data_IF_298960158780
#
_entry.id   IF_298960158780
#
_cell.length_a   1.000
_cell.length_b   1.000
_cell.length_c   1.000
_cell.angle_alpha   90.00
_cell.angle_beta   90.00
_cell.angle_gamma   90.00
#
_symmetry.space_group_name_H-M   'P 1'
#
loop_
_entity.id
_entity.type
_entity.pdbx_description
1 polymer ?
#
# COMPACT_ATOMS: atom_id res chain seq x y z
N UNK A 1 -4.53 -2.35 5.81
CA UNK A 1 -5.62 -2.78 4.95
C UNK A 1 -5.36 -4.19 5.73
N UNK A 2 -6.48 -4.50 5.39
CA UNK A 2 -7.22 -6.30 5.72
C UNK A 2 -7.67 -7.57 4.68
N UNK A 3 -7.56 -6.59 3.38
CA UNK A 3 -7.37 -7.69 2.26
C UNK A 3 -5.85 -8.56 1.77
N UNK A 4 -5.78 -9.60 1.25
CA UNK A 4 -4.88 -9.65 0.29
C UNK A 4 -5.16 -9.65 -0.91
N UNK A 5 -3.88 -9.11 -1.55
CA UNK A 5 -3.75 -8.82 -3.27
C UNK A 5 -2.72 -9.20 -3.55
N UNK A 6 -2.51 -10.24 -4.72
CA UNK A 6 -1.04 -10.99 -5.34
C UNK A 6 -1.36 -10.27 -7.07
N UNK A 7 -0.56 -10.16 -7.23
CA UNK A 7 -0.47 -9.70 -8.69
C UNK A 7 0.86 -10.35 -9.50
N UNK A 8 0.47 -11.15 -10.09
CA UNK A 8 1.67 -11.99 -10.92
C UNK A 8 1.87 -11.28 -12.60
N UNK A 9 3.01 -10.29 -12.72
CA UNK A 9 2.99 -9.88 -14.31
C UNK A 9 4.45 -9.47 -14.82
N UNK A 10 4.52 -8.75 -15.83
CA UNK A 10 5.92 -8.18 -16.16
C UNK A 10 6.20 -6.75 -15.22
N UNK A 11 7.41 -7.27 -15.48
CA UNK A 11 8.24 -6.06 -14.62
C UNK A 11 9.04 -5.35 -16.04
N UNK A 12 9.23 -4.49 -16.23
CA UNK A 12 10.04 -4.04 -17.03
C UNK A 12 11.06 -2.70 -16.80
N UNK A 13 12.44 -2.99 -16.58
CA UNK A 13 13.27 -2.09 -16.22
C UNK A 13 13.62 -1.15 -17.01
N UNK A 14 13.49 0.09 -16.55
CA UNK A 14 14.03 1.50 -16.99
C UNK A 14 15.21 2.09 -16.68
N UNK A 15 15.48 1.62 -15.34
CA UNK A 15 16.60 2.30 -14.50
C UNK A 15 17.81 0.90 -14.11
N UNK A 16 18.97 1.16 -13.83
CA UNK A 16 19.50 0.03 -12.24
C UNK A 16 18.73 0.49 -11.27
N UNK A 17 18.24 -0.75 -10.26
CA UNK A 17 17.93 -0.31 -8.92
C UNK A 17 18.19 -1.66 -8.04
N UNK A 18 18.45 -1.67 -6.95
CA UNK A 18 18.71 -2.50 -5.71
C UNK A 18 18.03 -1.81 -4.56
N UNK A 19 17.16 -2.80 -3.73
CA UNK A 19 16.83 -2.09 -2.72
C UNK A 19 17.57 -3.00 -1.48
N UNK A 20 17.67 -3.97 -1.54
CA UNK A 20 18.49 -5.23 -0.75
C UNK A 20 19.38 -6.29 -1.44
N UNK A 21 20.67 -6.39 -0.78
CA UNK A 21 21.40 -7.86 -1.43
C UNK A 21 21.17 -8.82 -2.50
N UNK A 22 20.58 -7.84 -3.59
CA UNK A 22 20.17 -8.84 -4.70
C UNK A 22 20.92 -8.73 -5.82
N UNK A 23 20.65 -8.83 -7.13
CA UNK A 23 21.27 -8.58 -8.37
C UNK A 23 20.35 -7.22 -8.68
N UNK A 24 20.98 -6.24 -9.22
CA UNK A 24 20.09 -4.97 -10.08
C UNK A 24 19.63 -5.28 -11.24
N UNK A 25 18.31 -4.45 -11.46
CA UNK A 25 17.63 -4.65 -12.77
C UNK A 25 18.38 -4.20 -13.49
N UNK A 26 18.59 -4.69 -14.93
CA UNK A 26 19.35 -4.59 -15.88
C UNK A 26 18.34 -3.80 -16.77
N UNK A 27 18.20 -2.16 -17.10
CA UNK A 27 17.81 -1.99 -17.92
C UNK A 27 17.28 -2.22 -19.88
N UNK A 28 16.05 -2.24 -20.20
CA UNK A 28 15.73 -2.50 -21.37
C UNK A 28 15.38 -4.25 -20.89
N UNK A 29 15.78 -4.94 -19.98
CA UNK A 29 15.35 -6.22 -19.36
C UNK A 29 13.93 -6.39 -19.04
N UNK A 30 13.21 -7.45 -19.58
CA UNK A 30 11.93 -7.66 -18.46
C UNK A 30 11.73 -9.06 -17.26
N UNK A 31 11.37 -8.81 -16.74
CA UNK A 31 11.38 -9.79 -15.35
C UNK A 31 9.85 -10.16 -15.07
N UNK A 32 9.63 -11.38 -14.53
CA UNK A 32 8.77 -11.95 -13.76
C UNK A 32 8.45 -11.41 -12.72
N UNK A 33 7.55 -10.69 -11.87
CA UNK A 33 7.27 -9.97 -10.55
C UNK A 33 5.91 -10.11 -10.32
N UNK A 34 6.44 -10.62 -8.63
CA UNK A 34 5.28 -10.79 -8.05
C UNK A 34 5.12 -9.17 -7.17
N UNK A 35 4.23 -8.85 -7.06
CA UNK A 35 3.39 -7.59 -6.09
C UNK A 35 2.26 -8.42 -5.22
N UNK A 36 2.89 -8.24 -4.04
CA UNK A 36 1.78 -8.32 -3.03
C UNK A 36 1.48 -6.91 -2.21
N UNK A 37 0.09 -6.63 -2.24
CA UNK A 37 -0.65 -5.77 -1.36
C UNK A 37 -1.38 -6.18 -0.01
N UNK A 38 -0.87 -6.41 0.87
CA UNK A 38 -1.53 -6.75 2.25
C UNK A 38 -1.04 -5.60 3.49
N UNK A 39 -1.17 -5.92 4.44
CA UNK A 39 -0.19 -5.17 5.90
C UNK A 39 -0.95 -6.12 6.94
N UNK A 40 -1.21 -5.62 8.23
CA UNK A 40 -0.48 -5.85 9.18
C UNK A 40 -2.21 -7.06 9.89
N UNK A 41 -3.09 -6.91 8.66
CA UNK A 41 -4.19 -7.83 8.92
C UNK A 41 -5.26 -7.06 10.09
N UNK A 42 -6.01 -8.08 10.46
CA UNK A 42 -6.79 -7.84 11.76
C UNK A 42 -5.84 -7.29 12.92
N UNK A 43 -4.54 -7.52 13.22
CA UNK A 43 -3.73 -7.35 14.33
C UNK A 43 -3.53 -5.52 14.48
N UNK A 44 -3.42 -5.07 13.48
CA UNK A 44 -3.22 -3.60 13.30
C UNK A 44 -4.29 -2.99 13.41
N UNK A 45 -5.44 -3.29 13.05
CA UNK A 45 -6.85 -2.87 12.88
C UNK A 45 -7.38 -2.69 14.32
N UNK A 46 -6.95 -4.24 14.94
CA UNK A 46 -7.36 -3.52 16.48
C UNK A 46 -6.67 -3.18 16.97
N UNK A 47 -5.27 -2.85 16.83
CA UNK A 47 -3.98 -1.99 17.53
C UNK A 47 -4.70 -0.30 17.09
N UNK A 48 -5.42 -0.04 16.49
CA UNK A 48 -5.34 1.30 15.95
C UNK A 48 -6.69 1.76 16.66
N UNK A 49 -7.87 1.04 16.61
CA UNK A 49 -8.89 1.23 16.92
C UNK A 49 -9.09 1.22 18.55
N UNK A 50 -8.32 0.56 18.97
CA UNK A 50 -8.24 0.37 20.78
C UNK A 50 -7.72 2.10 20.64
N UNK A 51 -6.48 2.16 20.45
CA UNK A 51 -5.76 3.34 20.88
C UNK A 51 -6.32 4.61 20.48
N UNK A 52 -7.10 4.42 19.34
CA UNK A 52 -7.98 5.60 18.69
C UNK A 52 -8.99 5.93 19.70
N UNK A 53 -9.91 5.14 20.31
CA UNK A 53 -10.52 5.15 21.60
C UNK A 53 -10.14 5.38 21.93
N UNK A 54 -8.87 5.46 23.20
CA UNK A 54 -8.26 6.16 23.85
C UNK A 54 -7.85 7.30 23.94
N UNK A 55 -7.32 7.89 23.09
CA UNK A 55 -7.26 9.23 22.50
C UNK A 55 -8.10 9.71 22.78
N UNK A 56 -9.35 9.93 22.08
CA UNK A 56 -11.16 10.63 22.59
C UNK A 56 -11.20 10.33 23.76
N UNK A 57 -11.00 9.20 24.68
CA UNK A 57 -11.11 9.81 25.80
C UNK A 57 -10.75 10.57 27.04
N UNK A 58 -9.32 10.78 26.20
CA UNK A 58 -8.35 11.70 26.78
C UNK A 58 -8.74 13.29 26.31
N UNK A 59 -9.32 13.39 25.31
CA UNK A 59 -9.27 14.35 24.49
C UNK A 59 -11.36 14.70 24.62
N UNK A 60 -11.80 15.07 25.90
CA UNK A 60 -13.33 15.27 25.69
C UNK A 60 -13.43 16.78 25.54
N UNK A 61 -12.54 17.48 25.59
CA UNK A 61 -12.86 19.08 25.11
C UNK A 61 -12.65 19.05 23.30
N UNK A 62 -12.57 18.01 22.72
CA UNK A 62 -13.01 18.14 20.90
C UNK A 62 -14.17 18.17 20.82
N UNK A 63 -14.02 19.02 19.51
CA UNK A 63 -15.56 18.95 19.19
C UNK A 63 -15.65 17.64 18.13
N UNK A 64 -16.78 16.82 18.29
CA UNK A 64 -17.23 15.68 17.35
C UNK A 64 -16.58 15.88 16.04
N UNK A 65 -16.22 16.82 15.51
CA UNK A 65 -15.94 17.09 13.92
C UNK A 65 -14.19 16.78 13.56
N UNK A 66 -13.69 16.68 15.16
CA UNK A 66 -12.28 16.90 14.63
C UNK A 66 -11.97 15.78 15.86
N UNK A 67 -12.62 14.97 16.92
CA UNK A 67 -12.30 14.01 17.81
C UNK A 67 -11.67 12.85 17.26
N UNK A 68 -12.18 12.37 15.34
CA UNK A 68 -11.32 11.54 14.69
C UNK A 68 -9.82 12.07 14.84
N UNK A 69 -9.01 12.99 15.35
CA UNK A 69 -7.53 13.66 14.95
C UNK A 69 -7.08 13.25 16.40
N UNK A 70 -8.12 12.86 17.74
CA UNK A 70 -7.00 13.17 19.18
C UNK A 70 -6.30 11.84 18.43
N UNK A 71 -5.25 12.35 19.93
CA UNK A 71 -4.11 12.41 19.78
C UNK A 71 -3.30 11.44 21.17
N UNK A 72 -2.32 10.77 21.24
CA UNK A 72 -1.54 10.50 22.36
C UNK A 72 -0.38 11.00 22.46
N UNK A 73 -0.04 11.26 23.71
CA UNK A 73 1.34 12.00 23.74
C UNK A 73 2.60 10.77 24.04
N UNK A 74 3.82 10.84 23.34
CA UNK A 74 4.80 9.82 23.29
C UNK A 74 5.28 9.79 24.75
N UNK A 75 5.63 10.40 25.57
CA UNK A 75 5.56 10.55 26.82
C UNK A 75 4.74 9.95 27.74
N UNK A 76 3.33 9.97 27.32
CA UNK A 76 2.36 9.15 28.33
C UNK A 76 2.57 7.46 28.05
N UNK A 77 2.00 7.07 29.08
CA UNK A 77 2.15 5.38 29.19
C UNK A 77 1.13 5.31 27.89
N UNK A 78 -0.20 5.38 27.77
CA UNK A 78 -0.54 5.14 26.47
C UNK A 78 0.23 5.28 25.03
N UNK A 79 0.76 6.63 25.26
CA UNK A 79 1.82 6.54 23.87
C UNK A 79 2.60 5.97 23.34
N UNK A 80 3.16 6.08 24.59
CA UNK A 80 4.53 4.83 24.43
C UNK A 80 3.79 3.35 24.35
N UNK A 81 2.89 3.19 24.28
CA UNK A 81 2.22 2.09 24.41
C UNK A 81 1.92 1.53 22.97
N UNK A 82 1.06 2.78 22.41
CA UNK A 82 0.49 2.68 21.00
C UNK A 82 1.59 2.67 20.22
N UNK A 83 2.82 3.47 20.55
CA UNK A 83 4.10 3.51 19.86
C UNK A 83 5.02 1.92 19.49
N UNK A 84 5.00 1.37 20.55
CA UNK A 84 5.76 -0.18 20.66
C UNK A 84 4.77 -0.87 19.69
N UNK A 85 3.32 -1.14 20.11
CA UNK A 85 2.03 -2.00 19.74
C UNK A 85 2.25 -1.80 17.58
N UNK A 86 2.21 -0.22 17.58
CA UNK A 86 1.97 0.28 16.05
C UNK A 86 3.29 -0.28 15.73
N UNK A 87 4.63 -0.22 15.81
CA UNK A 87 6.20 -0.78 15.86
C UNK A 87 5.66 -2.60 15.76
N UNK A 88 5.57 -3.23 16.49
CA UNK A 88 4.68 -4.58 16.41
C UNK A 88 4.02 -5.12 15.07
N UNK A 89 3.14 -3.79 14.88
CA UNK A 89 2.09 -4.66 13.81
C UNK A 89 2.90 -4.60 12.48
N UNK A 90 3.86 -2.90 12.54
CA UNK A 90 4.82 -2.86 11.05
C UNK A 90 5.70 -4.69 10.69
N UNK A 91 6.04 -4.53 12.04
CA UNK A 91 7.13 -5.78 11.54
C UNK A 91 6.32 -7.32 11.38
N UNK A 92 4.94 -7.33 12.43
CA UNK A 92 4.07 -8.19 11.54
C UNK A 92 3.23 -8.18 10.07
N UNK A 93 3.40 -7.05 9.61
CA UNK A 93 3.00 -6.83 8.20
C UNK A 93 4.52 -7.39 7.32
N UNK A 94 5.37 -6.90 7.43
CA UNK A 94 6.61 -7.36 6.69
C UNK A 94 6.83 -8.77 6.54
N UNK A 95 6.50 -9.68 8.23
CA UNK A 95 6.73 -10.65 8.62
C UNK A 95 5.26 -11.98 7.85
N UNK A 96 4.48 -11.54 7.02
CA UNK A 96 3.54 -11.16 6.76
C UNK A 96 3.66 -11.40 5.17
N UNK A 97 4.77 -10.58 4.51
CA UNK A 97 5.18 -10.37 3.52
C UNK A 97 5.95 -11.19 3.16
N UNK A 98 6.74 -11.77 3.96
CA UNK A 98 8.23 -12.01 3.94
C UNK A 98 7.23 -13.80 3.94
N UNK A 99 6.45 -14.43 4.74
CA UNK A 99 6.05 -15.58 4.54
C UNK A 99 5.00 -15.59 3.51
N UNK A 100 4.55 -15.04 2.65
CA UNK A 100 3.84 -15.36 1.46
C UNK A 100 4.83 -15.63 0.64
N UNK A 101 5.71 -14.60 0.39
CA UNK A 101 6.64 -14.45 -0.52
C UNK A 101 7.60 -15.89 -0.51
N UNK A 102 8.55 -16.13 1.16
CA UNK A 102 8.68 -17.50 0.62
C UNK A 102 7.37 -18.80 0.44
N UNK A 103 6.27 -19.03 0.65
CA UNK A 103 5.35 -20.08 0.22
C UNK A 103 5.70 -19.65 -1.08
N UNK A 104 5.38 -18.69 -1.62
CA UNK A 104 5.59 -18.85 -3.49
C UNK A 104 6.30 -19.09 -3.72
N UNK A 105 7.81 -18.34 -3.72
CA UNK A 105 9.03 -19.18 -4.15
C UNK A 105 9.70 -20.58 -4.21
N UNK A 106 8.84 -21.22 -3.21
CA UNK A 106 8.81 -22.33 -2.79
C UNK A 106 8.08 -23.07 -3.49
N UNK A 107 6.58 -22.87 -3.90
CA UNK A 107 6.02 -23.13 -4.59
C UNK A 107 6.24 -23.02 -6.30
N UNK A 108 7.12 -22.59 -6.74
CA UNK A 108 7.52 -22.19 -7.82
C UNK A 108 8.92 -22.86 -8.35
N UNK A 109 9.62 -23.48 -7.05
CA UNK A 109 11.19 -23.66 -6.95
C UNK A 109 11.93 -22.88 -7.80
N UNK A 110 11.75 -21.89 -7.51
CA UNK A 110 12.51 -20.41 -7.70
C UNK A 110 12.85 -19.30 -6.63
N UNK A 111 14.09 -18.85 -6.76
CA UNK A 111 14.34 -17.69 -5.30
C UNK A 111 14.01 -16.19 -6.32
N UNK A 112 13.63 -15.23 -5.46
CA UNK A 112 13.72 -13.76 -5.89
C UNK A 112 14.93 -13.35 -6.27
N UNK A 113 15.09 -12.92 -7.22
CA UNK A 113 16.26 -11.74 -8.09
C UNK A 113 16.94 -10.59 -6.88
N UNK A 114 15.50 -9.91 -6.71
CA UNK A 114 15.45 -8.87 -5.88
C UNK A 114 13.73 -8.23 -5.30
N UNK A 115 14.33 -7.66 -4.45
CA UNK A 115 12.94 -7.37 -3.71
C UNK A 115 12.75 -5.81 -3.08
N UNK A 116 10.93 -5.10 -3.67
CA UNK A 116 11.25 -3.76 -2.99
C UNK A 116 10.26 -3.83 -2.43
N UNK A 117 9.93 -3.25 -1.03
CA UNK A 117 9.09 -3.43 -0.15
C UNK A 117 9.17 -1.81 0.75
N UNK A 118 7.97 -1.55 0.76
CA UNK A 118 7.06 -0.51 1.57
C UNK A 118 6.13 -0.23 2.30
N UNK A 119 6.58 0.23 3.93
CA UNK A 119 4.85 0.82 4.14
C UNK A 119 4.57 2.14 3.55
N UNK A 120 2.99 1.52 3.78
CA UNK A 120 2.11 2.99 3.55
C UNK A 120 1.13 3.91 4.08
N UNK A 121 1.37 3.53 5.41
CA UNK A 121 0.34 3.38 6.34
C UNK A 121 1.34 3.11 7.91
N UNK A 122 2.16 4.32 8.20
CA UNK A 122 2.83 3.79 9.15
C UNK A 122 3.42 5.50 9.73
N UNK A 123 4.16 5.07 10.41
CA UNK A 123 4.97 6.03 11.72
C UNK A 123 6.19 5.98 11.88
N UNK A 124 7.43 6.83 11.18
CA UNK A 124 8.61 7.04 11.42
C UNK A 124 9.22 7.91 12.88
N UNK A 125 10.56 7.67 13.48
CA UNK A 125 11.01 8.48 13.27
C UNK A 125 12.10 9.04 12.84
N UNK A 126 12.39 10.23 12.52
CA UNK A 126 13.14 10.99 11.95
C UNK A 126 13.78 12.06 12.40
N UNK A 127 15.26 12.10 11.96
CA UNK A 127 15.86 13.84 12.33
C UNK A 127 15.40 14.79 11.34
N UNK A 128 15.10 15.85 12.14
CA UNK A 128 14.92 16.90 10.56
C UNK A 128 15.38 18.28 11.46
N UNK A 129 16.23 18.54 10.69
CA UNK A 129 16.93 19.67 11.28
C UNK A 129 17.79 19.40 12.96
N UNK A 130 18.36 18.36 13.59
CA UNK A 130 18.60 17.82 14.78
C UNK A 130 17.83 17.66 15.20
N UNK A 131 16.16 17.62 15.29
CA UNK A 131 15.10 17.42 15.95
C UNK A 131 14.81 15.85 15.87
N UNK A 132 14.44 15.02 16.60
CA UNK A 132 13.69 14.01 16.35
C UNK A 132 12.38 14.17 16.13
N UNK A 133 11.59 13.85 15.27
CA UNK A 133 10.18 13.77 14.66
C UNK A 133 9.22 12.67 14.51
N UNK A 134 8.14 12.44 14.60
CA UNK A 134 7.44 11.65 14.17
C UNK A 134 6.89 11.89 13.18
N UNK A 135 7.76 11.29 11.79
CA UNK A 135 7.02 11.41 10.22
C UNK A 135 5.56 10.62 10.08
N UNK A 136 4.37 10.73 10.36
CA UNK A 136 3.25 10.43 9.91
C UNK A 136 3.04 10.50 8.78
N UNK A 137 2.65 8.55 7.92
CA UNK A 137 2.03 8.82 6.27
C UNK A 137 0.96 7.63 6.52
N UNK A 138 0.04 8.16 5.73
CA UNK A 138 -1.16 6.94 5.82
C UNK A 138 -1.92 7.81 4.11
N UNK A 139 -1.18 6.46 3.29
CA UNK A 139 -1.77 6.59 1.84
C UNK A 139 -0.47 7.27 0.95
N UNK A 140 0.80 7.21 2.09
CA UNK A 140 1.79 7.72 1.44
C UNK A 140 3.32 6.84 1.59
N UNK A 141 4.11 6.63 1.07
CA UNK A 141 5.45 5.93 1.42
C UNK A 141 6.87 7.14 1.39
N UNK A 142 7.89 6.71 2.24
CA UNK A 142 9.47 7.58 2.04
C UNK A 142 9.67 7.42 0.88
N UNK A 143 9.87 8.48 0.40
CA UNK A 143 11.05 9.10 -0.86
C UNK A 143 12.11 9.96 -0.48
N UNK A 144 12.71 9.55 0.35
CA UNK A 144 14.05 10.15 0.52
C UNK A 144 15.00 10.02 -0.44
N UNK A 145 16.53 10.65 -0.58
CA UNK A 145 17.50 10.28 -1.52
C UNK A 145 17.80 8.82 -1.84
N UNK A 146 17.00 8.51 -3.35
CA UNK A 146 17.76 7.08 -3.26
C UNK A 146 16.99 5.73 -2.81
N UNK A 147 15.74 6.13 -1.57
CA UNK A 147 15.16 4.97 -1.08
C UNK A 147 13.98 4.76 -2.48
N UNK A 148 14.15 3.28 -2.37
CA UNK A 148 13.15 2.43 -3.27
C UNK A 148 11.90 2.46 -2.69
N UNK A 149 10.95 2.12 -3.81
CA UNK A 149 9.44 2.42 -3.67
C UNK A 149 8.45 1.84 -4.68
N UNK A 150 7.17 1.10 -4.27
CA UNK A 150 6.21 0.98 -5.25
C UNK A 150 4.86 1.95 -4.68
N UNK A 151 4.39 1.91 -6.37
CA UNK A 151 3.69 2.56 -6.25
C UNK A 151 2.40 1.43 -7.14
N UNK A 152 1.73 0.84 -6.72
CA UNK A 152 1.00 0.03 -6.89
C UNK A 152 -0.08 0.49 -7.78
N UNK A 153 -0.44 0.23 -9.15
CA UNK A 153 -1.87 0.28 -9.86
C UNK A 153 -2.99 -0.36 -9.32
N UNK A 154 -4.66 -0.57 -10.00
CA UNK A 154 -5.35 -1.22 -9.70
C UNK A 154 -5.31 -2.54 -10.22
N UNK A 155 -6.23 -3.48 -9.87
CA UNK A 155 -5.98 -4.61 -10.54
C UNK A 155 -5.97 -4.87 -12.20
N UNK A 156 -5.99 -3.79 -13.03
CA UNK A 156 -6.01 -3.77 -14.31
C UNK A 156 -5.02 -3.10 -14.92
N UNK A 157 -4.62 -2.09 -13.78
CA UNK A 157 -3.51 -0.83 -14.33
C UNK A 157 -2.15 -1.18 -14.15
N UNK A 158 -1.00 -0.31 -14.39
CA UNK A 158 0.16 -0.49 -14.27
C UNK A 158 0.66 0.13 -12.92
N UNK A 159 1.50 -0.84 -12.75
CA UNK A 159 2.15 -0.56 -11.23
C UNK A 159 3.50 -0.21 -11.28
N UNK A 160 4.53 1.00 -10.29
CA UNK A 160 5.75 1.31 -10.55
C UNK A 160 6.46 0.92 -9.68
N UNK A 161 8.05 0.71 -9.68
CA UNK A 161 9.12 1.09 -8.82
C UNK A 161 9.43 2.30 -9.28
N UNK A 162 9.70 2.83 -7.77
CA UNK A 162 10.32 4.21 -7.97
C UNK A 162 11.20 4.32 -7.15
N UNK A 163 11.84 5.76 -7.52
CA UNK A 163 13.09 5.79 -6.44
C UNK A 163 13.02 7.31 -5.83
N UNK A 164 12.98 7.48 -4.80
CA UNK A 164 12.75 8.56 -4.45
C UNK A 164 13.98 9.79 -4.63
N UNK A 165 13.64 10.98 -5.07
CA UNK A 165 14.55 12.16 -4.77
C UNK A 165 14.64 13.49 -3.45
N UNK A 166 14.20 12.65 -2.29
CA UNK A 166 14.79 13.39 -1.27
C UNK A 166 13.84 15.27 -1.57
N UNK A 167 12.71 14.88 -1.67
CA UNK A 167 12.43 16.31 -1.43
C UNK A 167 11.57 17.24 -0.30
N UNK A 168 12.44 17.64 0.17
CA UNK A 168 12.15 18.34 2.01
C UNK A 168 10.39 18.59 1.76
N UNK A 169 10.03 19.76 0.68
CA UNK A 169 8.71 20.20 0.84
C UNK A 169 7.56 18.96 0.61
N UNK A 170 7.70 17.62 0.50
CA UNK A 170 6.97 16.56 0.91
C UNK A 170 7.49 15.50 2.25
N UNK A 171 7.79 16.37 2.51
CA UNK A 171 8.57 15.71 3.79
C UNK A 171 9.29 14.13 3.10
N UNK A 172 10.11 14.20 2.41
CA UNK A 172 10.78 12.88 1.64
C UNK A 172 9.63 11.82 1.88
N UNK A 173 8.39 12.41 1.17
CA UNK A 173 7.48 11.11 1.01
C UNK A 173 6.61 11.48 -0.71
N UNK A 174 5.87 9.94 -1.14
CA UNK A 174 5.46 9.83 -2.23
C UNK A 174 4.40 9.44 -1.99
N UNK A 175 3.26 9.58 -3.10
CA UNK A 175 1.92 8.75 -3.04
C UNK A 175 2.08 7.45 -2.96
N UNK A 176 1.42 6.55 -2.28
CA UNK A 176 1.34 5.11 -2.41
C UNK A 176 0.66 4.35 -3.30
N UNK A 177 -0.26 5.22 -4.22
CA UNK A 177 -1.39 4.82 -5.33
C UNK A 177 -2.34 5.99 -5.36
N UNK A 178 -2.96 5.48 -6.79
CA UNK A 178 -3.84 6.72 -6.93
C UNK A 178 -5.35 6.81 -6.13
N UNK A 179 -5.56 6.08 -4.84
CA UNK A 179 -6.23 6.15 -3.84
C UNK A 179 -7.85 6.45 -4.48
N UNK A 180 -8.77 5.81 -4.01
CA UNK A 180 -10.05 5.92 -4.48
C UNK A 180 -11.11 6.97 -4.95
N UNK A 181 -11.70 6.71 -5.75
CA UNK A 181 -12.50 8.14 -6.42
C UNK A 181 -13.97 7.71 -5.65
N UNK A 182 -14.49 6.29 -5.25
CA UNK A 182 -15.47 6.36 -4.41
C UNK A 182 -15.85 5.61 -3.30
N UNK A 183 -16.46 5.50 -2.81
CA UNK A 183 -16.48 4.60 -1.75
C UNK A 183 -16.86 2.83 -1.73
N UNK A 184 -16.78 1.86 -1.08
CA UNK A 184 -16.69 0.95 -1.21
C UNK A 184 -18.22 0.25 -2.07
N UNK A 185 -19.31 1.34 -0.89
CA UNK A 185 -21.08 0.70 -0.81
C UNK A 185 -21.21 1.79 -2.65
N UNK A 186 -21.16 2.80 -2.87
CA UNK A 186 -21.06 3.14 -4.13
C UNK A 186 -20.30 2.64 -5.14
N UNK A 187 -19.30 2.18 -5.52
CA UNK A 187 -18.64 1.18 -6.34
C UNK A 187 -20.18 0.08 -6.74
N UNK A 188 -20.18 -0.48 -5.71
CA UNK A 188 -21.43 -2.04 -5.79
C UNK A 188 -22.30 -1.47 -6.26
N UNK A 189 -23.02 -0.09 -6.06
CA UNK A 189 -24.48 0.37 -6.54
C UNK A 189 -24.11 1.09 -8.07
N UNK A 190 -23.17 0.90 -8.61
CA UNK A 190 -22.93 2.20 -9.28
C UNK A 190 -21.91 1.37 -10.52
N UNK A 191 -20.62 0.56 -9.96
CA UNK A 191 -20.11 -0.15 -11.06
C UNK A 191 -20.70 -1.07 -11.97
N UNK A 192 -20.61 -2.08 -13.29
CA UNK A 192 -20.88 -2.74 -13.89
C UNK A 192 -20.06 -4.13 -13.92
N UNK A 193 -20.51 -5.44 -13.40
CA UNK A 193 -20.02 -6.54 -13.40
C UNK A 193 -19.30 -6.51 -14.89
N UNK A 194 -20.12 -6.46 -15.69
CA UNK A 194 -19.95 -6.80 -17.40
C UNK A 194 -18.63 -5.91 -17.68
N UNK A 195 -18.94 -4.78 -17.41
CA UNK A 195 -17.64 -3.42 -18.15
C UNK A 195 -16.32 -3.88 -17.36
N UNK A 196 -15.75 -4.18 -16.14
CA UNK A 196 -15.47 -4.92 -15.23
C UNK A 196 -14.41 -6.18 -15.87
N UNK A 197 -15.59 -7.01 -16.47
CA UNK A 197 -14.71 -8.28 -17.12
C UNK A 197 -14.38 -7.70 -18.13
N UNK A 198 -14.63 -7.12 -19.01
CA UNK A 198 -14.32 -6.57 -19.95
C UNK A 198 -13.15 -5.60 -20.12
N UNK A 199 -13.19 -4.88 -19.42
CA UNK A 199 -11.79 -4.25 -19.07
C UNK A 199 -10.36 -4.80 -18.78
N UNK A 200 -11.25 -6.24 -17.99
CA UNK A 200 -9.49 -7.20 -17.53
C UNK A 200 -9.55 -7.94 -18.92
N UNK A 201 -10.46 -8.28 -19.72
CA UNK A 201 -10.04 -9.07 -20.71
C UNK A 201 -9.43 -8.26 -22.08
N UNK A 202 -10.04 -7.10 -22.25
CA UNK A 202 -8.50 -5.99 -23.05
C UNK A 202 -7.20 -5.49 -23.21
N UNK A 203 -7.08 -5.54 -21.43
CA UNK A 203 -6.01 -5.97 -20.90
C UNK A 203 -5.13 -7.37 -20.51
N UNK A 204 -5.94 -8.37 -20.76
CA UNK A 204 -5.22 -10.05 -20.83
C UNK A 204 -4.60 -10.07 -19.26
N UNK A 205 -6.01 -9.69 -18.40
CA UNK A 205 -5.62 -9.66 -17.03
C UNK A 205 -6.64 -11.44 -16.73
N UNK A 206 -6.12 -11.90 -16.13
CA UNK A 206 -6.94 -13.26 -15.49
C UNK A 206 -7.15 -12.98 -14.32
N UNK A 207 -8.65 -12.48 -13.74
CA UNK A 207 -9.00 -12.37 -12.28
C UNK A 207 -9.11 -13.67 -11.57
N UNK A 208 -8.37 -14.27 -10.44
CA UNK A 208 -8.98 -15.09 -9.92
C UNK A 208 -9.85 -14.29 -8.25
N UNK A 209 -10.93 -14.52 -8.10
CA UNK A 209 -11.53 -14.49 -6.75
C UNK A 209 -11.47 -12.63 -7.40
N UNK A 210 -11.46 -11.72 -5.93
CA UNK A 210 -11.90 -10.28 -6.44
C UNK A 210 -13.65 -10.14 -6.29
N UNK A 211 -13.64 -8.14 -6.08
CA UNK A 211 -14.74 -8.33 -5.81
C UNK A 211 -15.06 -7.00 -6.33
N UNK A 212 -16.02 -6.81 -6.41
CA UNK A 212 -16.62 -4.97 -7.55
C UNK A 212 -16.21 -4.15 -7.27
N UNK A 213 -16.37 -4.11 -5.42
CA UNK A 213 -15.69 -2.74 -4.78
C UNK A 213 -14.28 -2.69 -5.24
N UNK A 214 -13.11 -3.10 -5.71
CA UNK A 214 -11.91 -2.71 -5.93
C UNK A 214 -11.80 -2.93 -7.57
N UNK A 215 -13.05 -2.94 -8.09
CA UNK A 215 -12.69 -2.59 -10.21
C UNK A 215 -12.05 -1.27 -10.29
N UNK A 216 -10.76 -2.00 -11.47
CA UNK A 216 -10.28 -0.07 -11.95
C UNK A 216 -10.95 1.01 -11.21
N UNK A 217 -12.31 1.31 -12.44
CA UNK A 217 -13.04 2.65 -12.16
C UNK A 217 -13.45 2.94 -10.71
N UNK A 218 -13.23 2.05 -9.45
CA UNK A 218 -13.44 2.36 -8.66
C UNK A 218 -12.10 3.39 -7.74
N UNK A 219 -10.99 3.46 -8.47
CA UNK A 219 -9.97 4.43 -8.38
C UNK A 219 -9.76 5.21 -9.09
N UNK A 220 -8.96 6.83 -8.81
CA UNK A 220 -8.41 7.23 -9.64
C UNK A 220 -6.80 6.60 -10.48
N UNK A 221 -6.87 7.40 -11.73
CA UNK A 221 -6.17 6.97 -12.86
C UNK A 221 -4.73 7.71 -12.13
N UNK A 222 -3.86 6.14 -12.01
CA UNK A 222 -2.21 5.66 -11.47
C UNK A 222 -1.75 6.25 -12.45
N UNK A 223 -2.00 6.45 -13.66
CA UNK A 223 -0.74 7.09 -14.67
C UNK A 223 -1.07 9.04 -14.18
N UNK A 224 -2.19 9.23 -13.95
CA UNK A 224 -1.79 10.49 -13.58
C UNK A 224 -1.55 11.06 -12.42
N UNK A 225 -1.76 9.72 -11.57
CA UNK A 225 -1.07 10.24 -10.53
C UNK A 225 0.32 9.83 -9.94
N UNK A 226 1.14 8.84 -10.90
CA UNK A 226 2.61 8.57 -11.18
C UNK A 226 3.20 10.19 -11.55
N UNK A 227 2.48 10.33 -12.81
CA UNK A 227 2.97 11.66 -13.11
C UNK A 227 3.20 13.17 -12.72
N UNK A 228 2.22 13.03 -11.79
CA UNK A 228 1.67 14.12 -10.81
C UNK A 228 3.21 14.26 -9.56
N UNK A 229 3.96 13.20 -9.30
CA UNK A 229 4.99 12.76 -8.80
C UNK A 229 6.37 13.03 -9.16
N UNK A 230 6.82 13.45 -10.31
CA UNK A 230 8.19 13.67 -10.93
C UNK A 230 9.38 14.45 -10.39
N UNK A 231 8.78 15.50 -9.77
CA UNK A 231 9.37 16.32 -8.64
C UNK A 231 9.77 15.32 -7.18
N UNK A 232 9.31 14.22 -6.87
CA UNK A 232 9.53 13.29 -5.85
C UNK A 232 10.21 12.06 -6.34
N UNK A 233 10.40 11.65 -7.10
CA UNK A 233 10.58 9.82 -7.86
C UNK A 233 10.94 10.33 -8.95
N UNK A 234 11.88 9.27 -9.53
CA UNK A 234 12.67 8.94 -10.44
C UNK A 234 11.83 7.32 -10.38
N UNK A 235 11.50 7.28 -12.21
CA UNK A 235 10.79 5.82 -12.77
C UNK A 235 11.82 4.56 -12.59
N UNK A 236 12.35 3.62 -11.55
CA UNK A 236 12.78 2.50 -11.81
C UNK A 236 12.02 1.62 -13.02
N UNK A 237 10.87 1.29 -13.20
CA UNK A 237 10.69 0.56 -14.14
C UNK A 237 8.52 0.21 -13.54
N UNK A 238 8.47 -0.34 -14.64
CA UNK A 238 7.00 -0.10 -15.18
C UNK A 238 6.59 -1.84 -14.53
N UNK A 239 5.52 -2.07 -14.11
CA UNK A 239 5.09 -3.75 -13.88
C UNK A 239 3.45 -3.93 -14.30
N UNK A 240 3.64 -4.34 -15.77
CA UNK A 240 2.12 -4.70 -16.41
C UNK A 240 1.23 -6.26 -15.62
N UNK A 241 -0.08 -6.23 -14.83
CA UNK A 241 -0.27 -7.19 -13.98
C UNK A 241 -0.64 -8.43 -15.38
N UNK A 242 -1.02 -9.51 -15.33
CA UNK A 242 -1.27 -10.29 -16.07
C UNK A 242 -2.05 -11.78 -15.37
N UNK A 243 -2.02 -12.08 -14.06
CA UNK A 243 -2.61 -12.69 -13.13
C UNK A 243 -3.01 -11.92 -11.83
N UNK A 244 -3.91 -11.71 -11.69
CA UNK A 244 -4.59 -11.08 -10.02
C UNK A 244 -4.94 -11.89 -9.14
N UNK A 245 -4.94 -12.55 -8.28
CA UNK A 245 -5.62 -12.90 -7.36
C UNK A 245 -5.77 -12.16 -6.09
N UNK A 246 -7.15 -11.84 -5.38
CA UNK A 246 -7.56 -11.40 -4.27
C UNK A 246 -8.14 -11.91 -3.58
N UNK A 247 -8.70 -11.82 -2.20
CA UNK A 247 -9.62 -12.84 -1.64
C UNK A 247 -11.04 -11.94 -2.24
N UNK A 248 -12.05 -13.49 -2.26
CA UNK A 248 -12.99 -13.33 -2.66
C UNK A 248 -14.35 -12.60 -1.58
N UNK A 249 -14.22 -11.44 -1.82
CA UNK A 249 -14.38 -10.18 -0.39
C UNK A 249 -16.09 -10.78 -0.48
N UNK A 250 -16.36 -10.74 1.15
CA UNK A 250 -17.67 -11.29 1.73
C UNK A 250 -18.60 -9.61 1.20
N UNK A 251 -19.40 -10.66 0.01
CA UNK A 251 -20.66 -10.01 -0.88
C UNK A 251 -20.96 -9.05 0.51
N UNK A 252 -22.15 -7.84 -0.28
CA UNK A 252 -22.76 -7.05 0.94
C UNK A 252 -23.08 -7.77 2.03
N UNK A 253 -22.35 -7.31 3.26
CA UNK A 253 -23.10 -7.46 4.48
C UNK A 253 -24.42 -6.98 4.58
N UNK A 254 -25.57 -8.24 4.41
CA UNK A 254 -27.35 -7.93 4.63
C UNK A 254 -27.65 -7.45 5.88
N UNK A 255 -27.58 -6.47 6.29
CA UNK A 255 -28.45 -5.44 6.82
C UNK A 255 -28.89 -6.42 7.99
N UNK A 256 -28.35 -6.98 9.09
CA UNK A 256 -29.70 -7.88 10.13
C UNK A 256 -30.61 -6.83 10.46
N UNK A 257 -31.79 -7.10 9.83
CA UNK A 257 -33.08 -6.45 10.32
C UNK A 257 -33.35 -7.24 11.83
N UNK A 258 -33.30 -5.61 12.61
CA UNK A 258 -33.96 -5.89 13.79
C UNK A 258 -34.89 -5.89 13.75
#
# INVERSE_FOLDING_TARGET
MTGLVQQWGVFEALDAAEEENGEAFVPGRRYLALLSHSGSRGVGFKIANRYSKIAKERHLELDKGVAELAWLDLTSEEGEEYWLSMQLAGRFASANHAVMHDKVSHALGEEALTKVENHHNYCWKEDWDGREVLVHRKGATPAGRGVMGVIPGSMGDPGYVVRGRGDVRSINSAAHGAGRRMSRTQAFKTLSEERWREYLAERGVALIGGSLDEAPAAYKDVEAVASLQGDLVDLVGGFTPKIVRMDAGGGPRKKKRK
#
